data_IF_061837790504
#
_entry.id   IF_061837790504
#
_cell.length_a   1.000
_cell.length_b   1.000
_cell.length_c   1.000
_cell.angle_alpha   90.00
_cell.angle_beta   90.00
_cell.angle_gamma   90.00
#
_symmetry.space_group_name_H-M   'P 1'
#
loop_
_entity.id
_entity.type
_entity.pdbx_description
1 polymer ?
#
# COMPACT_ATOMS: atom_id res chain seq x y z
N UNK A 1 -10.19 1.42 1.90
CA UNK A 1 -10.89 2.09 0.69
C UNK A 1 -11.70 0.23 0.15
N UNK A 2 -11.54 -0.87 0.45
CA UNK A 2 -11.71 -2.04 -0.63
C UNK A 2 -12.73 -2.46 0.98
N UNK A 3 -12.55 -2.29 2.07
CA UNK A 3 -13.49 -2.34 3.59
C UNK A 3 -14.58 -1.25 3.42
N UNK A 4 -14.84 -0.74 2.30
CA UNK A 4 -15.89 0.60 2.12
C UNK A 4 -16.74 -0.04 0.93
N UNK A 5 -16.25 -0.20 0.36
CA UNK A 5 -16.70 -1.19 -1.29
C UNK A 5 -17.02 -1.67 -1.29
N UNK A 6 -16.41 -3.17 -0.73
CA UNK A 6 -17.22 -4.74 -0.93
C UNK A 6 -17.66 -4.91 -0.17
N UNK A 7 -18.27 -5.88 -0.36
CA UNK A 7 -18.87 -6.70 1.02
C UNK A 7 -18.11 -7.77 1.26
N UNK A 8 -18.86 -7.94 2.63
CA UNK A 8 -17.60 -8.69 3.63
C UNK A 8 -17.52 -9.83 3.13
N UNK A 9 -18.23 -10.47 2.32
CA UNK A 9 -18.06 -12.14 1.88
C UNK A 9 -16.76 -12.08 0.93
N UNK A 10 -16.92 -10.88 0.22
CA UNK A 10 -16.06 -10.91 -1.39
C UNK A 10 -14.69 -9.96 -0.87
N UNK A 11 -14.32 -9.52 0.41
CA UNK A 11 -13.06 -8.69 0.80
C UNK A 11 -11.61 -9.48 0.44
N UNK A 12 -10.99 -9.20 0.23
CA UNK A 12 -9.26 -9.63 0.44
C UNK A 12 -8.82 -9.67 1.60
N UNK A 13 -9.32 -8.56 2.43
CA UNK A 13 -8.77 -9.06 3.84
C UNK A 13 -7.25 -9.23 4.00
N UNK A 14 -6.71 -7.85 3.13
CA UNK A 14 -5.46 -8.27 2.74
C UNK A 14 -4.71 -7.69 4.13
N UNK A 15 -4.60 -6.78 4.76
CA UNK A 15 -4.04 -6.74 5.96
C UNK A 15 -3.96 -7.73 7.46
N UNK A 16 -5.55 -8.38 7.54
CA UNK A 16 -5.75 -9.36 8.29
C UNK A 16 -4.67 -10.82 7.87
N UNK A 17 -4.67 -10.56 6.73
CA UNK A 17 -3.22 -12.12 6.10
C UNK A 17 -1.91 -11.57 6.46
N UNK A 18 -1.74 -10.35 6.23
CA UNK A 18 -0.27 -9.74 6.17
C UNK A 18 0.38 -9.60 7.81
N UNK A 19 -1.10 -9.48 8.80
CA UNK A 19 -0.69 -9.47 9.92
C UNK A 19 -0.62 -10.96 10.54
N UNK A 20 -1.44 -12.24 10.14
CA UNK A 20 -1.23 -14.01 10.33
C UNK A 20 0.35 -14.23 10.09
N UNK A 21 0.61 -13.82 8.70
CA UNK A 21 1.72 -14.24 8.58
C UNK A 21 2.71 -13.68 8.87
N UNK A 22 2.89 -12.27 9.05
CA UNK A 22 4.19 -11.50 9.52
C UNK A 22 4.34 -12.06 11.30
N UNK A 23 3.13 -11.75 11.80
CA UNK A 23 3.24 -12.90 13.51
C UNK A 23 3.57 -14.35 13.86
N UNK A 24 2.93 -15.38 13.00
CA UNK A 24 3.86 -16.24 12.45
C UNK A 24 4.80 -16.39 12.14
N UNK A 25 5.51 -16.06 11.53
CA UNK A 25 6.39 -16.38 10.49
C UNK A 25 7.82 -14.83 10.91
N UNK A 26 8.34 -14.76 11.89
CA UNK A 26 8.73 -13.64 12.34
C UNK A 26 10.26 -13.50 12.09
N UNK A 27 10.29 -13.82 11.10
CA UNK A 27 12.05 -13.93 11.34
C UNK A 27 12.95 -12.97 10.44
N UNK A 28 12.20 -12.44 9.42
CA UNK A 28 12.61 -10.48 8.92
C UNK A 28 12.61 -9.65 9.81
N UNK A 29 11.42 -9.61 11.00
CA UNK A 29 11.76 -8.14 11.52
C UNK A 29 11.59 -8.35 13.11
N UNK A 30 11.19 -9.81 13.82
CA UNK A 30 11.53 -9.36 15.25
C UNK A 30 12.79 -8.96 16.12
N UNK A 31 14.12 -9.00 15.11
CA UNK A 31 15.08 -8.33 16.11
C UNK A 31 15.35 -7.13 16.03
N UNK A 32 14.27 -6.23 14.88
CA UNK A 32 14.33 -5.04 14.74
C UNK A 32 13.28 -4.24 15.16
N UNK A 33 11.98 -4.93 15.42
CA UNK A 33 10.64 -4.49 16.05
C UNK A 33 10.67 -4.23 17.90
N UNK A 34 10.00 -3.68 18.47
CA UNK A 34 9.68 -3.52 19.77
C UNK A 34 8.78 -5.33 20.11
N UNK A 35 9.17 -5.62 21.33
CA UNK A 35 8.63 -6.74 21.44
C UNK A 35 6.91 -6.73 22.09
N UNK A 36 6.96 -5.82 22.31
CA UNK A 36 5.45 -5.49 23.08
C UNK A 36 4.45 -5.28 22.47
N UNK A 37 3.54 -5.99 21.98
CA UNK A 37 2.43 -6.56 20.82
C UNK A 37 1.82 -4.95 20.38
N UNK A 38 1.33 -4.36 21.26
CA UNK A 38 1.05 -2.82 21.12
C UNK A 38 1.78 -2.22 20.03
N UNK A 39 3.20 -2.40 20.37
CA UNK A 39 4.58 -1.32 19.36
C UNK A 39 4.47 -1.99 18.31
N UNK A 40 4.96 -3.61 18.44
CA UNK A 40 5.52 -4.42 17.19
C UNK A 40 4.24 -4.44 16.38
N UNK A 41 3.07 -4.25 16.51
CA UNK A 41 2.26 -3.89 15.29
C UNK A 41 2.04 -2.54 14.83
N UNK A 42 2.37 -1.65 15.35
CA UNK A 42 3.00 0.08 14.72
C UNK A 42 3.72 -0.29 13.85
N UNK A 43 5.15 -1.12 14.79
CA UNK A 43 6.34 -1.42 13.72
C UNK A 43 6.31 -1.63 12.15
N UNK A 44 5.07 -2.94 12.46
CA UNK A 44 5.12 -3.85 11.71
C UNK A 44 4.47 -3.31 10.19
N UNK A 45 3.02 -2.01 10.08
CA UNK A 45 2.75 -1.71 9.41
C UNK A 45 3.56 -0.17 8.88
N UNK A 46 4.25 0.84 9.71
CA UNK A 46 4.58 2.05 9.94
C UNK A 46 6.29 2.31 10.32
N UNK A 47 6.97 1.04 10.49
CA UNK A 47 8.59 1.62 10.74
C UNK A 47 8.90 1.87 9.18
N UNK A 48 9.61 2.66 9.16
CA UNK A 48 10.28 3.63 7.86
C UNK A 48 11.49 2.38 7.85
N UNK A 49 11.95 0.88 8.58
CA UNK A 49 12.63 0.22 8.61
C UNK A 49 11.61 -0.96 7.55
N UNK A 50 10.97 -1.21 7.01
CA UNK A 50 9.86 -1.30 5.98
C UNK A 50 10.27 -3.10 6.02
N UNK A 51 10.26 -3.60 7.16
CA UNK A 51 10.54 -5.12 7.14
C UNK A 51 9.85 -6.27 6.36
N UNK A 52 8.44 -5.20 6.16
CA UNK A 52 7.18 -5.97 5.20
C UNK A 52 7.64 -6.18 4.14
N UNK A 53 8.37 -5.56 3.51
CA UNK A 53 8.94 -5.96 2.46
C UNK A 53 9.62 -7.09 1.59
N UNK A 54 9.77 -8.02 2.80
CA UNK A 54 10.20 -9.47 2.67
C UNK A 54 9.21 -10.48 2.70
N UNK A 55 8.00 -9.64 2.77
CA UNK A 55 6.80 -10.92 2.60
C UNK A 55 5.75 -11.00 1.45
N UNK A 56 6.19 -9.67 0.35
CA UNK A 56 5.44 -9.62 -0.67
C UNK A 56 5.28 -10.95 -1.34
N UNK A 57 6.72 -11.43 -1.53
CA UNK A 57 6.95 -12.65 -2.49
C UNK A 57 5.88 -13.85 -1.50
N UNK A 58 5.37 -13.81 -0.47
CA UNK A 58 4.75 -14.89 0.69
C UNK A 58 3.25 -15.10 -0.35
N UNK A 59 3.47 -16.45 -0.68
CA UNK A 59 2.09 -16.77 -1.52
C UNK A 59 0.63 -15.98 -1.08
N UNK A 60 0.22 -16.18 0.41
CA UNK A 60 -1.02 -16.15 0.76
C UNK A 60 -1.17 -14.71 1.01
N UNK A 61 0.22 -13.68 1.45
CA UNK A 61 -0.26 -12.23 1.07
C UNK A 61 -0.30 -11.70 -0.58
N UNK A 62 0.54 -12.62 -1.80
CA UNK A 62 0.48 -12.00 -2.83
C UNK A 62 -1.03 -12.66 -3.39
N UNK A 63 -1.77 -13.48 -3.11
CA UNK A 63 -2.89 -13.86 -3.58
C UNK A 63 -4.07 -12.93 -3.01
N UNK A 64 -3.78 -12.23 -1.39
CA UNK A 64 -4.50 -11.49 -1.12
C UNK A 64 -4.54 -9.57 -1.66
N UNK A 65 -3.32 -9.48 -1.96
CA UNK A 65 -2.90 -8.42 -2.44
C UNK A 65 -3.77 -8.59 -4.00
N UNK A 66 -3.46 -10.13 -4.72
CA UNK A 66 -4.21 -9.63 -6.22
C UNK A 66 -6.15 -9.79 -5.98
N UNK A 67 -5.93 -10.59 -4.90
CA UNK A 67 -7.70 -10.45 -4.82
C UNK A 67 -8.05 -8.86 -4.82
N UNK A 68 -7.29 -8.34 -3.69
CA UNK A 68 -7.91 -7.05 -3.23
C UNK A 68 -7.45 -6.10 -4.82
N UNK A 69 -6.76 -5.96 -5.33
CA UNK A 69 -6.53 -5.55 -6.48
C UNK A 69 -7.33 -5.82 -7.80
N UNK A 70 -8.05 -7.08 -7.65
CA UNK A 70 -9.38 -7.44 -8.84
C UNK A 70 -10.31 -6.54 -8.34
N UNK A 71 -10.75 -6.56 -6.84
CA UNK A 71 -12.30 -6.44 -6.34
C UNK A 71 -12.20 -4.75 -6.75
N UNK A 72 -11.12 -4.21 -6.48
CA UNK A 72 -10.79 -2.46 -6.71
C UNK A 72 -11.03 -1.93 -8.22
N UNK A 73 -10.57 -3.06 -9.01
CA UNK A 73 -10.42 -2.69 -10.61
C UNK A 73 -12.29 -2.69 -11.12
N UNK A 74 -12.94 -4.15 -10.22
CA UNK A 74 -14.34 -4.35 -10.77
C UNK A 74 -15.27 -2.96 -10.15
N UNK A 75 -14.74 -2.16 -8.66
CA UNK A 75 -15.23 -1.40 -8.18
C UNK A 75 -15.16 -0.06 -8.86
N UNK A 76 -15.83 0.82 -8.98
CA UNK A 76 -15.48 2.27 -9.69
C UNK A 76 -15.69 3.09 -8.08
N UNK A 77 -14.45 3.67 -7.86
CA UNK A 77 -13.69 4.07 -7.06
C UNK A 77 -13.75 5.82 -7.09
N UNK A 78 -14.97 5.78 -5.76
CA UNK A 78 -15.12 7.68 -5.60
C UNK A 78 -13.94 8.29 -5.43
N UNK A 79 -14.25 9.63 -5.81
CA UNK A 79 -13.21 10.17 -6.04
C UNK A 79 -12.88 11.05 -4.13
N UNK A 80 -13.90 10.64 -3.06
CA UNK A 80 -14.12 10.98 -2.31
C UNK A 80 -12.75 9.92 -1.09
N UNK A 81 -13.03 8.65 -1.27
CA UNK A 81 -12.08 7.72 -1.24
C UNK A 81 -10.44 7.74 -1.20
N UNK A 82 -10.58 8.01 -2.78
CA UNK A 82 -9.12 9.00 -3.38
C UNK A 82 -8.96 9.58 -2.24
N UNK A 83 -9.21 10.67 -2.38
CA UNK A 83 -8.77 11.76 -1.30
C UNK A 83 -8.66 11.74 -0.20
N UNK A 84 -9.54 10.85 0.95
CA UNK A 84 -8.99 10.67 1.78
C UNK A 84 -7.93 9.79 2.37
N UNK A 85 -7.45 8.66 1.41
CA UNK A 85 -6.29 7.56 1.44
C UNK A 85 -5.55 7.83 0.87
N UNK A 86 -5.40 8.79 -0.40
CA UNK A 86 -4.42 8.98 -1.60
C UNK A 86 -4.44 10.22 -2.01
N UNK A 87 -4.39 11.45 -1.05
CA UNK A 87 -4.39 12.79 -1.01
C UNK A 87 -3.54 13.33 -2.64
N UNK A 88 -2.83 12.52 -2.43
CA UNK A 88 -1.68 13.44 -3.68
C UNK A 88 -1.74 12.91 -5.33
N UNK A 89 -2.54 11.75 -5.25
CA UNK A 89 -3.11 11.02 -6.24
C UNK A 89 -4.12 11.27 -6.78
N UNK A 90 -4.90 11.74 -5.95
CA UNK A 90 -6.11 12.82 -6.11
C UNK A 90 -5.96 14.31 -6.88
N UNK A 91 -5.40 14.99 -6.35
CA UNK A 91 -4.60 16.07 -7.48
C UNK A 91 -4.18 15.56 -8.24
N UNK A 92 -3.83 14.61 -8.40
CA UNK A 92 -3.22 14.55 -9.98
C UNK A 92 -4.59 14.02 -11.05
N UNK A 93 -5.62 13.02 -9.99
CA UNK A 93 -6.57 12.92 -10.91
C UNK A 93 -7.17 14.04 -10.95
N UNK A 94 -7.49 15.13 -10.71
CA UNK A 94 -8.06 16.50 -10.53
C UNK A 94 -7.57 17.32 -12.00
N UNK A 95 -6.42 17.19 -11.97
CA UNK A 95 -5.63 17.96 -13.48
C UNK A 95 -5.62 16.87 -14.44
N UNK A 96 -6.09 16.00 -14.48
CA UNK A 96 -6.48 14.73 -15.64
C UNK A 96 -4.74 13.98 -15.61
N UNK A 97 -4.32 14.03 -14.84
CA UNK A 97 -2.60 13.39 -15.23
C UNK A 97 -2.45 11.73 -14.74
N UNK A 98 -3.58 11.65 -14.11
CA UNK A 98 -3.09 10.06 -13.61
C UNK A 98 -4.80 9.67 -13.83
N UNK A 99 -4.66 8.43 -14.07
CA UNK A 99 -5.91 7.89 -13.97
C UNK A 99 -6.89 6.77 -12.84
N UNK A 100 -7.69 7.00 -12.48
CA UNK A 100 -8.30 6.86 -11.02
C UNK A 100 -8.44 4.83 -10.97
N UNK A 101 -7.27 4.36 -11.96
CA UNK A 101 -7.24 2.91 -11.67
C UNK A 101 -6.43 2.13 -10.16
N UNK A 102 -6.61 0.85 -9.54
CA UNK A 102 -5.73 0.73 -8.72
C UNK A 102 -3.95 0.71 -9.44
N UNK A 103 -3.74 -0.35 -9.80
CA UNK A 103 -2.98 -0.05 -10.32
C UNK A 103 -1.79 1.29 -10.74
N UNK A 104 -2.43 2.28 -11.38
CA UNK A 104 -2.06 3.35 -12.00
C UNK A 104 -2.07 4.48 -10.57
N UNK A 105 -2.66 3.92 -9.76
CA UNK A 105 -2.41 4.63 -8.31
C UNK A 105 -1.15 4.28 -7.03
N UNK A 106 -1.01 3.10 -7.45
CA UNK A 106 0.14 2.36 -6.89
C UNK A 106 1.62 2.68 -7.31
N UNK A 107 1.45 2.79 -8.49
CA UNK A 107 2.77 3.17 -9.71
C UNK A 107 2.77 4.62 -9.52
N UNK A 108 2.42 5.84 -9.30
CA UNK A 108 1.96 6.73 -8.80
C UNK A 108 2.16 7.65 -7.93
N UNK A 109 2.59 6.31 -6.86
CA UNK A 109 2.88 6.29 -5.17
C UNK A 109 4.49 6.14 -5.13
N UNK A 110 5.17 5.00 -6.07
CA UNK A 110 5.97 4.96 -5.85
C UNK A 110 6.76 5.79 -6.96
N UNK A 111 6.44 6.87 -7.78
CA UNK A 111 6.51 7.53 -8.79
C UNK A 111 7.30 8.66 -7.96
N UNK A 112 6.65 9.01 -7.13
CA UNK A 112 6.63 10.23 -5.93
C UNK A 112 7.82 10.04 -5.29
N UNK A 113 8.49 8.86 -4.66
CA UNK A 113 9.66 8.87 -3.85
C UNK A 113 10.87 9.21 -5.45
N UNK A 114 10.15 8.28 -6.29
CA UNK A 114 11.55 8.11 -8.04
C UNK A 114 11.52 10.43 -8.24
N UNK A 115 10.60 10.60 -7.93
CA UNK A 115 10.59 12.44 -8.30
C UNK A 115 11.43 13.06 -7.65
N UNK A 116 11.77 12.65 -6.42
CA UNK A 116 12.64 13.28 -5.65
C UNK A 116 14.28 13.14 -5.59
N UNK A 117 14.46 11.77 -5.72
CA UNK A 117 15.68 11.14 -6.47
C UNK A 117 15.92 12.19 -7.86
N UNK A 118 15.00 12.51 -8.81
CA UNK A 118 14.99 12.88 -10.48
C UNK A 118 15.86 14.30 -10.00
N UNK A 119 14.74 15.08 -9.12
CA UNK A 119 14.78 16.76 -8.68
C UNK A 119 16.45 16.77 -7.88
N UNK A 120 16.96 15.82 -7.30
CA UNK A 120 18.24 15.79 -7.16
C UNK A 120 19.63 15.61 -7.34
N UNK A 121 18.99 14.51 -9.22
CA UNK A 121 20.16 14.00 -9.82
C UNK A 121 19.90 14.56 -11.34
N UNK A 122 18.93 15.49 -11.62
CA UNK A 122 18.66 15.79 -12.47
C UNK A 122 19.70 17.48 -12.60
N UNK A 123 20.55 17.30 -13.44
CA UNK A 123 21.19 18.91 -12.94
C UNK A 123 20.56 19.67 -14.51
N UNK A 124 19.08 20.00 -15.03
CA UNK A 124 18.61 21.11 -15.17
C UNK A 124 19.07 22.26 -14.20
N UNK A 125 19.84 23.22 -14.46
CA UNK A 125 19.70 24.73 -14.44
C UNK A 125 18.71 25.05 -15.10
N UNK A 126 17.58 25.49 -14.43
CA UNK A 126 17.07 26.94 -15.23
C UNK A 126 17.61 28.31 -15.06
#
# INVERSE_FOLDING_TARGET
>A
MENELIAPESRSRVMEVIDEVMLNEPGYWKKYYRPTWSQAMVDIHFSLSDRIRYYWPHPRIRQSVEKLIANLTDAKLPLGLISQYMPVQFERLSLNELNAEPHALILDKIQDVLRAYRYGCSSETA
#
